data_IF_963441643142
#
_entry.id   IF_963441643142
#
_cell.length_a   1.000
_cell.length_b   1.000
_cell.length_c   1.000
_cell.angle_alpha   90.00
_cell.angle_beta   90.00
_cell.angle_gamma   90.00
#
_symmetry.space_group_name_H-M   'P 1'
#
loop_
_entity.id
_entity.type
_entity.pdbx_description
1 polymer ?
#
# COMPACT_ATOMS: atom_id res chain seq x y z
N UNK A 1 0.60 -6.27 14.28
CA UNK A 1 0.79 -4.95 14.72
C UNK A 1 -0.53 -4.28 14.71
N UNK A 2 -0.87 -3.46 13.56
CA UNK A 2 -1.65 -2.59 14.03
C UNK A 2 -3.38 -2.66 14.60
N UNK A 3 -3.35 -3.90 14.83
CA UNK A 3 -4.95 -4.22 15.23
C UNK A 3 -4.76 -4.24 16.96
N UNK A 4 -3.81 -4.16 17.71
CA UNK A 4 -3.22 -3.96 19.00
C UNK A 4 -3.55 -2.51 19.56
N UNK A 5 -3.93 -1.80 18.92
CA UNK A 5 -4.46 -0.14 19.14
C UNK A 5 -5.83 0.00 19.59
N UNK A 6 -6.40 0.60 20.45
CA UNK A 6 -7.26 1.06 20.80
C UNK A 6 -8.97 0.41 21.10
N UNK A 7 -8.55 -0.81 22.26
CA UNK A 7 -8.98 -1.93 22.12
C UNK A 7 -10.41 -1.38 23.62
N UNK A 8 -10.27 -0.26 24.16
CA UNK A 8 -11.13 0.28 24.91
C UNK A 8 -12.45 1.21 24.55
N UNK A 9 -12.21 0.94 22.96
CA UNK A 9 -13.29 1.85 22.04
C UNK A 9 -12.91 3.41 21.92
N UNK A 10 -12.05 4.07 22.35
CA UNK A 10 -12.15 5.21 21.96
C UNK A 10 -11.30 4.87 20.74
N UNK A 11 -10.59 6.27 20.30
CA UNK A 11 -9.96 6.90 18.74
C UNK A 11 -8.89 6.18 19.22
N UNK A 12 -8.13 5.82 18.33
CA UNK A 12 -6.64 5.36 17.90
C UNK A 12 -6.64 5.65 16.49
N UNK A 13 -4.83 6.28 16.51
CA UNK A 13 -4.48 6.32 15.15
C UNK A 13 -3.27 5.08 15.16
N UNK A 14 -3.13 4.84 13.65
CA UNK A 14 -1.76 3.77 13.10
C UNK A 14 -1.50 4.87 11.98
N UNK A 15 -0.34 5.29 12.32
CA UNK A 15 0.75 5.67 11.24
C UNK A 15 1.71 4.36 10.79
N UNK A 16 1.82 4.40 9.19
CA UNK A 16 2.97 3.48 8.43
C UNK A 16 3.91 4.51 7.60
N UNK A 17 5.39 4.08 8.12
CA UNK A 17 6.20 5.36 7.35
C UNK A 17 6.34 4.33 6.49
N UNK A 18 6.23 4.67 5.38
CA UNK A 18 7.19 4.08 3.82
C UNK A 18 8.36 4.40 3.37
N UNK A 19 9.22 3.89 2.96
CA UNK A 19 10.54 3.93 1.95
C UNK A 19 10.73 2.81 1.14
N UNK A 20 11.14 3.31 -0.17
CA UNK A 20 11.20 2.07 -1.21
C UNK A 20 12.35 1.58 -0.44
N UNK A 21 13.58 1.42 -0.09
CA UNK A 21 14.88 1.02 0.43
C UNK A 21 14.32 0.09 1.28
N UNK A 22 13.18 -0.23 2.09
CA UNK A 22 12.61 -1.59 2.99
C UNK A 22 12.29 -2.41 2.20
N UNK A 23 11.82 -2.27 1.22
CA UNK A 23 11.04 -3.15 0.07
C UNK A 23 12.41 -4.50 -0.21
N UNK A 24 13.56 -3.51 -0.46
CA UNK A 24 14.92 -4.04 -0.93
C UNK A 24 15.22 -5.11 0.29
N UNK A 25 15.47 -4.52 1.76
CA UNK A 25 15.73 -5.72 2.71
C UNK A 25 14.61 -6.09 3.20
N UNK A 26 13.17 -6.27 2.74
CA UNK A 26 12.25 -7.06 3.15
C UNK A 26 12.41 -8.21 2.20
N UNK A 27 12.58 -8.02 1.27
CA UNK A 27 12.91 -8.99 -0.01
C UNK A 27 13.56 -10.04 0.12
N UNK A 28 14.69 -9.63 0.55
CA UNK A 28 15.39 -10.76 0.94
C UNK A 28 15.58 -11.43 2.06
N UNK A 29 14.27 -10.87 3.21
CA UNK A 29 14.08 -12.07 4.48
C UNK A 29 13.05 -13.06 3.71
N UNK A 30 12.10 -12.48 2.75
CA UNK A 30 11.10 -13.47 2.60
C UNK A 30 11.29 -14.39 1.17
N UNK A 31 12.10 -14.03 0.65
CA UNK A 31 12.62 -14.70 -0.79
C UNK A 31 12.23 -16.04 -0.75
N UNK A 32 12.90 -16.65 0.20
CA UNK A 32 12.62 -18.29 0.14
C UNK A 32 11.33 -18.54 0.60
N UNK A 33 10.19 -17.63 1.12
CA UNK A 33 8.79 -18.78 1.23
C UNK A 33 7.76 -18.34 0.14
N UNK A 34 7.07 -18.99 -0.05
CA UNK A 34 6.60 -19.75 -1.21
C UNK A 34 5.55 -18.29 -2.01
N UNK A 35 5.27 -17.48 -0.85
CA UNK A 35 4.15 -16.48 -0.78
C UNK A 35 5.17 -15.32 -0.36
N UNK A 36 6.26 -15.03 0.15
CA UNK A 36 6.83 -14.02 0.61
C UNK A 36 6.77 -12.31 0.04
N UNK A 37 7.38 -12.73 -1.30
CA UNK A 37 7.35 -11.83 -2.25
C UNK A 37 5.97 -11.20 -2.71
N UNK A 38 5.00 -12.52 -2.63
CA UNK A 38 4.27 -11.77 -3.43
C UNK A 38 2.84 -10.74 -2.25
N UNK A 39 3.02 -10.96 -0.81
CA UNK A 39 2.62 -10.89 0.13
C UNK A 39 3.32 -9.44 0.79
N UNK A 40 4.50 -8.85 0.43
CA UNK A 40 5.50 -7.65 0.50
C UNK A 40 4.70 -6.92 -0.68
N UNK A 41 4.85 -7.21 -1.76
CA UNK A 41 4.29 -6.55 -2.89
C UNK A 41 2.83 -6.12 -2.89
N UNK A 42 2.05 -6.86 -2.33
CA UNK A 42 0.95 -6.49 -1.66
C UNK A 42 0.67 -5.22 -0.49
N UNK A 43 1.59 -5.40 0.28
CA UNK A 43 1.94 -4.09 1.11
C UNK A 43 2.35 -3.14 0.37
N UNK A 44 3.25 -3.29 -0.19
CA UNK A 44 4.23 -2.17 -0.91
C UNK A 44 2.43 -1.50 -2.40
N UNK A 45 1.69 -2.06 -2.66
CA UNK A 45 0.28 -1.32 -3.28
C UNK A 45 -0.18 -1.03 -1.92
N UNK A 46 -0.61 -0.98 -0.91
CA UNK A 46 -1.15 -0.47 -0.40
C UNK A 46 -0.22 1.04 0.82
N UNK A 47 1.43 0.24 0.79
CA UNK A 47 1.76 2.00 0.91
C UNK A 47 1.98 3.17 -0.48
N UNK A 48 1.67 2.26 -1.66
CA UNK A 48 1.73 3.69 -2.62
C UNK A 48 0.19 4.27 -2.77
N UNK A 49 -0.77 3.29 -2.48
CA UNK A 49 -1.86 3.75 -2.82
C UNK A 49 -2.50 5.43 -2.30
N UNK A 50 -3.36 5.93 -3.67
CA UNK A 50 -3.22 7.54 -3.27
C UNK A 50 -5.05 7.77 -3.35
N UNK A 51 -6.23 6.87 -4.01
CA UNK A 51 -7.56 7.36 -4.01
C UNK A 51 -8.17 6.21 -3.63
N UNK A 52 -8.12 5.09 -3.23
CA UNK A 52 -8.79 3.84 -2.66
C UNK A 52 -8.87 4.43 -1.03
N UNK A 53 -9.53 3.78 -0.41
CA UNK A 53 -9.76 3.87 0.98
C UNK A 53 -9.26 2.96 1.34
N UNK A 54 -8.32 2.90 2.83
CA UNK A 54 -7.05 1.89 3.42
C UNK A 54 -7.94 0.84 3.54
N UNK A 55 -9.03 0.82 4.75
CA UNK A 55 -10.23 0.05 5.02
C UNK A 55 -10.62 -0.98 3.62
N UNK A 56 -10.52 -0.67 2.70
CA UNK A 56 -11.32 -0.92 1.17
C UNK A 56 -10.01 -2.25 1.05
N UNK A 57 -8.96 -1.88 0.53
CA UNK A 57 -7.82 -2.41 0.17
C UNK A 57 -7.64 -3.35 1.50
N UNK A 58 -7.70 -3.52 2.35
CA UNK A 58 -7.39 -4.22 3.81
C UNK A 58 -8.97 -5.57 3.46
N UNK A 59 -10.13 -4.90 3.15
CA UNK A 59 -11.24 -5.99 2.76
C UNK A 59 -11.16 -6.85 1.69
N UNK A 60 -10.85 -6.15 0.51
CA UNK A 60 -10.52 -6.62 -0.24
C UNK A 60 -9.37 -8.09 -0.27
N UNK A 61 -7.78 -7.67 0.52
CA UNK A 61 -7.15 -8.88 0.96
C UNK A 61 -7.63 -10.20 1.17
N UNK A 62 -8.57 -9.69 2.66
CA UNK A 62 -9.02 -10.75 2.91
C UNK A 62 -10.48 -11.19 2.29
N UNK A 63 -10.77 -10.89 1.32
CA UNK A 63 -12.02 -11.23 0.53
C UNK A 63 -13.09 -10.96 1.34
N UNK A 64 -13.69 -9.67 1.90
CA UNK A 64 -14.58 -9.54 2.83
C UNK A 64 -15.24 -8.13 1.87
N UNK A 65 -16.66 -8.37 1.42
CA UNK A 65 -17.36 -6.96 0.93
C UNK A 65 -17.09 -5.78 1.56
N UNK A 66 -16.90 -4.74 1.17
CA UNK A 66 -16.64 -3.61 1.63
C UNK A 66 -17.31 -2.62 1.24
N UNK A 67 -18.67 -1.52 1.99
CA UNK A 67 -19.06 -0.16 1.76
C UNK A 67 -18.23 0.60 2.35
N UNK A 68 -17.65 1.15 1.39
CA UNK A 68 -17.03 2.72 1.79
C UNK A 68 -17.62 3.68 2.21
N UNK A 69 -19.06 3.54 2.58
CA UNK A 69 -19.81 4.62 3.56
C UNK A 69 -19.53 4.70 4.84
N UNK A 70 -18.99 3.03 5.25
CA UNK A 70 -18.39 2.49 6.83
C UNK A 70 -17.16 3.12 7.01
N UNK A 71 -16.59 3.47 6.60
CA UNK A 71 -15.06 4.28 6.44
C UNK A 71 -15.06 5.75 7.16
N UNK A 72 -16.44 6.13 7.29
CA UNK A 72 -16.62 7.76 7.81
C UNK A 72 -15.58 8.53 8.33
N UNK A 73 -14.59 8.37 7.35
CA UNK A 73 -13.29 9.33 6.82
C UNK A 73 -12.70 9.23 7.70
N UNK A 74 -12.19 8.07 8.39
CA UNK A 74 -11.75 7.97 9.46
C UNK A 74 -9.82 6.64 8.93
N UNK A 75 -9.57 7.68 7.51
CA UNK A 75 -8.43 6.91 7.33
C UNK A 75 -7.69 8.21 6.45
N UNK A 76 -6.32 8.21 6.20
CA UNK A 76 -5.84 9.58 5.65
C UNK A 76 -6.20 9.73 3.84
N UNK A 77 -6.71 8.86 3.18
CA UNK A 77 -7.16 9.17 1.96
C UNK A 77 -9.15 9.65 1.62
N UNK A 78 -9.65 8.70 2.64
CA UNK A 78 -11.07 9.11 3.01
C UNK A 78 -11.15 10.54 3.90
N UNK A 79 -10.19 10.96 4.22
CA UNK A 79 -10.27 12.29 5.14
C UNK A 79 -10.16 13.66 4.37
N UNK A 80 -8.55 12.94 3.22
CA UNK A 80 -8.29 14.42 2.40
C UNK A 80 -9.65 14.36 1.15
N UNK A 81 -9.61 15.42 0.25
CA UNK A 81 -9.86 15.44 -0.78
C UNK A 81 -9.24 15.61 -1.89
N UNK A 82 -7.99 14.57 -2.31
CA UNK A 82 -6.79 14.97 -2.39
C UNK A 82 -7.78 14.81 -4.33
N UNK A 83 -7.00 15.78 -5.25
CA UNK A 83 -7.16 15.00 -6.99
C UNK A 83 -6.33 14.74 -7.00
N UNK A 84 -6.13 13.28 -7.86
CA UNK A 84 -5.36 11.81 -8.03
C UNK A 84 -5.03 12.46 -9.58
N UNK A 85 -3.95 13.18 -10.49
CA UNK A 85 -3.86 13.02 -11.25
C UNK A 85 -2.92 11.74 -11.84
N UNK A 86 -3.13 11.15 -12.95
CA UNK A 86 -3.13 10.09 -14.05
C UNK A 86 -1.87 10.64 -14.68
N UNK A 87 -0.12 10.28 -14.64
CA UNK A 87 1.02 10.91 -15.14
C UNK A 87 0.99 9.26 -15.93
N UNK A 88 1.27 9.70 -17.36
CA UNK A 88 1.96 8.70 -18.40
C UNK A 88 3.32 9.02 -17.87
N UNK A 89 3.78 7.48 -17.35
CA UNK A 89 5.23 7.56 -17.43
C UNK A 89 6.26 6.09 -18.39
N UNK A 90 5.44 6.25 -18.98
CA UNK A 90 5.65 5.17 -20.44
C UNK A 90 7.45 5.82 -20.49
N UNK A 91 7.65 7.07 -20.88
CA UNK A 91 9.08 7.27 -21.46
C UNK A 91 10.01 6.76 -20.67
N UNK A 92 9.56 7.07 -19.12
CA UNK A 92 10.88 6.69 -18.22
C UNK A 92 11.08 5.36 -18.34
N UNK A 93 10.10 4.39 -18.37
CA UNK A 93 9.94 3.16 -18.76
C UNK A 93 10.83 2.24 -19.58
N UNK A 94 10.38 3.58 -20.89
CA UNK A 94 11.63 2.94 -21.81
C UNK A 94 12.94 3.22 -21.56
N UNK A 95 13.40 4.32 -20.90
CA UNK A 95 14.61 5.04 -20.74
C UNK A 95 15.03 3.84 -19.50
N UNK A 96 14.39 3.75 -18.61
CA UNK A 96 15.07 2.49 -17.72
C UNK A 96 15.03 1.01 -18.51
N UNK A 97 14.38 0.62 -19.63
CA UNK A 97 14.57 -0.63 -20.36
C UNK A 97 15.98 -0.79 -21.22
N UNK A 98 16.42 0.95 -21.55
CA UNK A 98 17.44 0.96 -22.07
C UNK A 98 18.53 0.77 -21.65
N UNK A 99 18.99 1.65 -20.09
CA UNK A 99 19.93 1.38 -19.35
C UNK A 99 19.87 -0.27 -18.94
N UNK A 100 18.88 -0.93 -18.21
CA UNK A 100 19.24 -2.22 -18.02
C UNK A 100 19.64 -3.29 -19.05
N UNK A 101 19.63 -3.25 -20.84
CA UNK A 101 20.04 -4.12 -21.94
C UNK A 101 21.19 -3.74 -21.86
N UNK A 102 21.71 -2.43 -21.28
CA UNK A 102 23.12 -2.13 -21.70
C UNK A 102 24.22 -2.42 -20.20
N UNK A 103 23.50 -2.96 -19.61
CA UNK A 103 24.05 -3.98 -18.16
C UNK A 103 24.41 -5.08 -18.59
#
# INVERSE_FOLDING_TARGET
ESGRVGRDGDEAYCILFYRLNDLFRQSTMVCTEKTGVRNLYSVLSYCIQASECRRSVIAEHFNVEWNSSLCSKMCDICAQANDVECIDVTDYWRQMLEVLKNV
#
